data_IF_163690765811
#
_entry.id   IF_163690765811
#
_cell.length_a   1.000
_cell.length_b   1.000
_cell.length_c   1.000
_cell.angle_alpha   90.00
_cell.angle_beta   90.00
_cell.angle_gamma   90.00
#
_symmetry.space_group_name_H-M   'P 1'
#
loop_
_entity.id
_entity.type
_entity.pdbx_description
1 polymer ?
#
# COMPACT_ATOMS: atom_id res chain seq x y z
N UNK A 1 -3.65 -35.27 -4.95
CA UNK A 1 -4.32 -34.29 -4.22
C UNK A 1 -3.13 -33.06 -4.28
N UNK A 2 -3.46 -32.06 -5.52
CA UNK A 2 -2.75 -30.86 -5.01
C UNK A 2 -2.00 -30.24 -4.13
N UNK A 3 -0.56 -30.14 -4.04
CA UNK A 3 0.38 -29.76 -2.93
C UNK A 3 -0.18 -28.36 -2.46
N UNK A 4 -0.96 -27.76 -3.60
CA UNK A 4 -1.00 -26.11 -3.16
C UNK A 4 -2.86 -26.15 -2.47
N UNK A 5 -3.87 -27.10 -2.55
CA UNK A 5 -4.95 -27.28 -2.53
C UNK A 5 -5.05 -28.08 -0.51
N UNK A 6 -4.02 -28.60 -1.33
CA UNK A 6 -3.65 -28.98 0.55
C UNK A 6 -2.94 -27.83 1.54
N UNK A 7 -2.11 -27.25 1.15
CA UNK A 7 -1.71 -26.22 1.90
C UNK A 7 -2.73 -24.95 1.85
N UNK A 8 -3.78 -24.77 0.67
CA UNK A 8 -4.61 -23.70 1.11
C UNK A 8 -5.97 -24.60 1.87
N UNK A 9 -6.36 -25.93 2.59
CA UNK A 9 -6.54 -26.35 3.05
C UNK A 9 -6.27 -26.33 4.55
N UNK A 10 -4.76 -26.37 4.70
CA UNK A 10 -4.28 -26.24 6.20
C UNK A 10 -4.79 -25.35 6.55
N UNK A 11 -4.73 -24.22 5.93
CA UNK A 11 -4.17 -22.98 5.96
C UNK A 11 -5.81 -22.02 6.24
N UNK A 12 -6.88 -22.65 5.70
CA UNK A 12 -8.49 -22.43 5.51
C UNK A 12 -8.94 -22.55 6.84
N UNK A 13 -8.77 -23.53 7.70
CA UNK A 13 -9.22 -24.52 8.59
C UNK A 13 -9.70 -23.59 9.34
N UNK A 14 -11.29 -23.49 9.93
CA UNK A 14 -11.94 -22.17 10.93
C UNK A 14 -11.63 -22.73 12.61
N UNK A 15 -10.90 -23.72 12.81
CA UNK A 15 -10.55 -23.82 14.30
C UNK A 15 -9.47 -24.67 13.98
N UNK A 16 -8.49 -23.08 14.03
CA UNK A 16 -6.90 -23.29 14.29
C UNK A 16 -6.60 -21.95 14.46
N UNK A 17 -5.97 -21.37 15.89
CA UNK A 17 -4.92 -20.69 16.13
C UNK A 17 -4.13 -20.43 14.94
N UNK A 18 -3.84 -19.20 14.36
CA UNK A 18 -2.91 -18.92 13.14
C UNK A 18 -1.49 -19.03 14.39
N UNK A 19 -1.34 -20.55 14.60
CA UNK A 19 0.52 -20.65 15.14
C UNK A 19 1.05 -20.00 14.58
N UNK A 20 2.52 -19.55 15.61
CA UNK A 20 3.39 -18.67 14.86
C UNK A 20 3.95 -18.98 13.39
N UNK A 21 4.17 -20.56 13.14
CA UNK A 21 4.03 -21.05 11.67
C UNK A 21 3.65 -20.53 10.56
N UNK A 22 2.22 -20.71 10.99
CA UNK A 22 1.81 -19.98 9.78
C UNK A 22 1.45 -18.50 9.11
N UNK A 23 1.57 -17.63 10.52
CA UNK A 23 1.99 -16.18 10.22
C UNK A 23 3.45 -16.49 9.69
N UNK A 24 3.99 -16.60 10.22
CA UNK A 24 5.71 -16.72 9.70
C UNK A 24 5.82 -16.82 7.75
N UNK A 25 4.96 -18.30 7.73
CA UNK A 25 4.71 -18.59 6.17
C UNK A 25 3.70 -17.21 5.42
N UNK A 26 2.80 -16.81 5.91
CA UNK A 26 1.91 -15.91 5.25
C UNK A 26 3.44 -14.29 5.20
N UNK A 27 3.85 -14.13 5.82
CA UNK A 27 4.66 -12.99 6.04
C UNK A 27 5.79 -13.41 4.84
N UNK A 28 6.47 -14.58 5.27
CA UNK A 28 7.78 -14.53 4.26
C UNK A 28 7.49 -15.08 2.55
N UNK A 29 6.07 -15.11 2.58
CA UNK A 29 5.09 -15.60 1.04
C UNK A 29 4.55 -14.62 0.37
N UNK A 30 4.45 -13.28 1.26
CA UNK A 30 3.40 -12.04 0.88
C UNK A 30 4.10 -11.36 -0.46
N UNK A 31 5.22 -11.60 -1.05
CA UNK A 31 5.73 -10.65 -2.40
C UNK A 31 6.08 -12.37 -3.08
N UNK A 32 5.39 -13.45 -3.08
CA UNK A 32 5.84 -14.43 -3.53
C UNK A 32 5.29 -14.59 -5.05
N UNK A 33 6.64 -15.08 -6.00
CA UNK A 33 6.41 -14.85 -7.26
C UNK A 33 5.17 -15.22 -8.06
N UNK A 34 5.05 -16.92 -7.44
CA UNK A 34 3.59 -17.62 -7.93
C UNK A 34 2.05 -16.70 -7.30
N UNK A 35 1.69 -16.16 -8.43
CA UNK A 35 0.16 -15.59 -8.02
C UNK A 35 -0.87 -16.34 -6.93
N UNK A 36 -0.55 -18.27 -7.17
CA UNK A 36 -1.78 -18.72 -6.60
C UNK A 36 -1.38 -18.86 -4.89
N UNK A 37 0.17 -18.71 -5.02
CA UNK A 37 0.34 -18.51 -3.37
C UNK A 37 0.20 -17.45 -2.56
N UNK A 38 0.73 -16.16 -3.66
CA UNK A 38 0.84 -14.81 -3.10
C UNK A 38 -0.92 -14.68 -2.82
N UNK A 39 -2.06 -14.41 -4.18
CA UNK A 39 -2.83 -13.62 -4.26
C UNK A 39 -4.36 -14.79 -3.92
N UNK A 40 -4.28 -15.95 -4.61
CA UNK A 40 -5.17 -16.59 -4.39
C UNK A 40 -5.10 -17.25 -2.61
N UNK A 41 -3.75 -17.23 -1.98
CA UNK A 41 -3.75 -17.42 -0.75
C UNK A 41 -3.53 -16.37 0.41
N UNK A 42 -2.25 -16.11 0.32
CA UNK A 42 -1.50 -15.14 0.97
C UNK A 42 -2.37 -13.89 1.47
N UNK A 43 -3.08 -13.16 0.05
CA UNK A 43 -3.90 -12.03 -0.24
C UNK A 43 -5.22 -12.66 0.35
N UNK A 44 -5.77 -13.61 -0.26
CA UNK A 44 -7.12 -14.07 0.34
C UNK A 44 -7.12 -14.04 1.58
N UNK A 45 -6.26 -15.05 2.90
CA UNK A 45 -6.11 -15.42 3.84
C UNK A 45 -5.93 -13.92 4.71
N UNK A 46 -5.11 -13.06 4.18
CA UNK A 46 -5.10 -11.48 4.99
C UNK A 46 -6.31 -10.67 5.23
N UNK A 47 -7.05 -10.63 3.64
CA UNK A 47 -8.14 -9.89 3.71
C UNK A 47 -9.26 -10.29 4.62
N UNK A 48 -9.47 -12.03 4.27
CA UNK A 48 -10.32 -12.37 5.19
C UNK A 48 -10.19 -12.59 6.50
N UNK A 49 -9.09 -12.61 7.15
CA UNK A 49 -8.49 -12.76 8.88
C UNK A 49 -8.61 -11.29 9.30
N UNK A 50 -8.28 -10.26 8.58
CA UNK A 50 -7.83 -8.92 8.86
C UNK A 50 -9.53 -8.01 8.98
N UNK A 51 -10.69 -8.69 7.92
CA UNK A 51 -11.44 -8.03 7.27
C UNK A 51 -13.05 -8.94 8.43
N UNK A 52 -12.89 -9.75 8.46
CA UNK A 52 -13.86 -10.65 9.54
C UNK A 52 -13.56 -10.90 10.82
N UNK A 53 -12.16 -10.34 11.05
CA UNK A 53 -11.72 -10.61 12.64
C UNK A 53 -11.19 -12.02 13.38
N UNK A 54 -11.01 -12.14 11.93
CA UNK A 54 -10.52 -14.02 12.21
C UNK A 54 -8.97 -14.28 13.20
N UNK A 55 -7.93 -12.94 12.83
CA UNK A 55 -6.93 -13.22 13.93
C UNK A 55 -7.31 -12.57 15.77
N UNK A 56 -6.24 -13.14 16.19
CA UNK A 56 -6.68 -12.71 17.27
C UNK A 56 -5.38 -11.22 17.37
N UNK A 57 -5.68 -10.52 18.20
CA UNK A 57 -5.22 -9.10 18.64
C UNK A 57 -3.08 -9.18 18.15
N UNK A 58 -2.99 -9.78 18.72
CA UNK A 58 -1.38 -10.32 19.41
C UNK A 58 -1.10 -10.92 17.74
N UNK A 59 -2.04 -11.57 16.47
CA UNK A 59 -1.38 -11.94 15.55
C UNK A 59 -1.40 -10.78 14.49
N UNK A 60 -2.56 -10.26 14.41
CA UNK A 60 -2.21 -8.63 13.58
C UNK A 60 -1.50 -7.75 13.96
N UNK A 61 -0.65 -7.79 15.25
CA UNK A 61 0.06 -6.92 16.12
C UNK A 61 1.36 -7.76 15.12
N UNK A 62 1.83 -9.06 15.42
CA UNK A 62 2.80 -9.91 14.74
C UNK A 62 3.22 -9.22 13.46
N UNK A 63 1.72 -9.37 12.39
CA UNK A 63 2.24 -9.12 10.79
C UNK A 63 2.77 -7.53 10.82
N UNK A 64 2.65 -6.60 11.89
CA UNK A 64 2.77 -5.49 11.70
C UNK A 64 4.29 -5.44 11.91
N UNK A 65 4.40 -5.55 13.41
CA UNK A 65 5.69 -5.93 14.14
C UNK A 65 6.87 -6.65 12.64
N UNK A 66 6.60 -7.92 11.99
CA UNK A 66 7.28 -8.26 11.06
C UNK A 66 7.43 -7.62 10.03
N UNK A 67 6.21 -6.79 9.49
CA UNK A 67 6.59 -6.36 8.22
C UNK A 67 7.49 -5.13 8.49
N UNK A 68 7.73 -4.43 9.85
CA UNK A 68 8.30 -3.31 9.93
C UNK A 68 9.96 -3.75 10.21
N UNK A 69 10.24 -4.74 11.40
CA UNK A 69 11.63 -5.39 11.61
C UNK A 69 12.13 -5.92 10.11
N UNK A 70 11.01 -6.42 9.26
CA UNK A 70 12.19 -7.41 8.15
C UNK A 70 12.07 -5.89 7.06
N UNK A 71 11.82 -4.48 7.39
CA UNK A 71 11.63 -3.89 5.78
C UNK A 71 11.02 -4.09 4.87
N UNK A 72 9.93 -5.31 4.88
CA UNK A 72 9.36 -4.92 3.59
C UNK A 72 8.62 -4.42 2.81
N UNK A 73 8.42 -2.92 2.95
CA UNK A 73 7.82 -1.79 1.96
C UNK A 73 9.36 -1.59 1.32
N UNK A 74 10.56 -1.64 1.65
CA UNK A 74 11.67 -1.17 1.07
C UNK A 74 12.54 -2.55 1.06
N UNK A 75 12.12 -3.89 0.94
CA UNK A 75 12.49 -4.92 0.33
C UNK A 75 13.06 -5.01 -0.82
N UNK A 76 14.68 -5.18 -0.69
CA UNK A 76 15.61 -5.21 -1.67
C UNK A 76 15.06 -3.69 -2.90
N UNK A 77 15.17 -2.33 -2.17
CA UNK A 77 14.84 -1.19 -2.93
C UNK A 77 15.56 -1.02 -4.06
N UNK A 78 15.18 -0.55 -4.97
CA UNK A 78 15.98 -0.34 -6.49
C UNK A 78 15.74 -1.92 -7.50
N UNK A 79 15.67 -2.53 -6.32
CA UNK A 79 15.28 -4.21 -7.59
C UNK A 79 13.95 -4.06 -8.45
N UNK A 80 13.54 -4.45 -9.78
CA UNK A 80 12.36 -4.76 -10.07
C UNK A 80 11.94 -5.56 -10.30
N UNK A 81 10.66 -5.87 -10.94
CA UNK A 81 10.26 -7.40 -10.57
C UNK A 81 9.90 -8.02 -9.58
N UNK A 82 10.46 -9.29 -9.37
CA UNK A 82 9.82 -10.36 -8.34
C UNK A 82 9.99 -9.15 -6.68
N UNK A 83 11.48 -8.19 -7.07
CA UNK A 83 11.26 -8.23 -5.50
C UNK A 83 10.35 -6.66 -5.23
N UNK A 84 9.79 -6.23 -6.18
CA UNK A 84 8.47 -5.39 -6.20
C UNK A 84 7.29 -6.29 -5.38
N UNK A 85 7.31 -7.22 -6.09
CA UNK A 85 6.37 -7.93 -5.28
C UNK A 85 5.97 -7.66 -4.02
N UNK A 86 6.66 -8.12 -2.92
CA UNK A 86 7.05 -8.23 -1.68
C UNK A 86 6.93 -6.82 -1.53
N UNK A 87 7.29 -5.47 -2.13
CA UNK A 87 7.07 -3.43 -1.25
C UNK A 87 5.59 -3.68 -1.42
N UNK A 88 5.00 -4.22 -3.08
CA UNK A 88 3.53 -3.99 -3.41
C UNK A 88 2.37 -4.35 -2.22
N UNK A 89 2.77 -5.93 -2.50
CA UNK A 89 2.18 -6.43 -1.34
C UNK A 89 1.89 -6.39 -0.09
N UNK A 90 2.74 -5.68 0.25
CA UNK A 90 3.50 -5.19 2.03
C UNK A 90 2.25 -3.56 2.11
N UNK A 91 2.25 -3.03 1.00
CA UNK A 91 1.36 -2.05 0.91
C UNK A 91 -0.34 -2.52 1.85
N UNK A 92 -0.13 -3.28 0.51
CA UNK A 92 -1.62 -3.67 0.89
C UNK A 92 -2.11 -4.50 2.08
N UNK A 93 -0.87 -5.25 2.30
CA UNK A 93 -1.15 -5.24 4.12
C UNK A 93 -1.20 -4.04 5.19
N UNK A 94 -0.86 -3.46 4.31
CA UNK A 94 -1.09 -1.77 5.34
C UNK A 94 -1.98 -1.14 5.12
N UNK A 95 -2.76 -1.16 4.33
CA UNK A 95 -3.97 -1.02 4.21
C UNK A 95 -4.73 -1.40 4.84
N UNK A 96 -5.36 -2.84 5.02
CA UNK A 96 -5.80 -3.70 5.90
C UNK A 96 -5.30 -3.27 7.52
N UNK A 97 -4.49 -3.06 8.07
CA UNK A 97 -3.54 -2.68 9.53
C UNK A 97 -4.03 -1.89 9.29
N UNK A 98 -4.24 -0.65 8.74
CA UNK A 98 -4.24 0.92 9.13
C UNK A 98 -5.99 1.56 9.06
N UNK A 99 -6.28 0.34 7.71
CA UNK A 99 -8.31 0.23 8.26
C UNK A 99 -8.52 -0.13 9.56
N UNK A 100 -8.52 -1.29 10.26
CA UNK A 100 -8.67 -2.30 10.94
C UNK A 100 -8.60 -1.33 12.34
N UNK A 101 -7.68 -1.16 12.36
CA UNK A 101 -6.62 0.20 13.66
C UNK A 101 -7.29 0.77 14.01
N UNK A 102 -7.99 1.60 13.13
CA UNK A 102 -8.54 2.74 12.85
C UNK A 102 -10.54 2.38 13.05
N UNK A 103 -10.62 1.43 12.71
CA UNK A 103 -12.23 1.18 12.85
C UNK A 103 -12.84 0.66 14.06
N UNK A 104 -13.85 1.30 15.40
CA UNK A 104 -14.10 1.10 16.29
C UNK A 104 -14.77 0.20 16.46
N UNK A 105 -15.42 -0.42 15.59
CA UNK A 105 -15.88 -2.22 15.66
C UNK A 105 -15.32 -3.35 14.91
N UNK A 106 -13.78 -3.07 14.74
CA UNK A 106 -12.54 -4.21 14.63
C UNK A 106 -12.16 -4.46 15.97
N UNK A 107 -12.04 -5.91 16.08
CA UNK A 107 -11.00 -6.39 17.06
C UNK A 107 -9.39 -5.86 17.02
N UNK A 108 -9.30 -5.48 15.92
CA UNK A 108 -7.54 -4.45 16.08
C UNK A 108 -7.94 -3.06 16.25
N UNK A 109 -9.00 -2.35 16.80
CA UNK A 109 -9.44 -0.87 17.28
C UNK A 109 -7.93 -0.75 18.29
N UNK A 110 -7.13 0.52 17.77
CA UNK A 110 -6.04 1.07 18.38
C UNK A 110 -5.06 -0.60 18.06
N UNK A 111 -4.63 -1.06 17.25
CA UNK A 111 -3.73 -2.17 17.03
C UNK A 111 -2.42 -0.94 16.74
N UNK A 112 -2.39 -0.07 16.31
CA UNK A 112 -1.51 0.64 16.25
C UNK A 112 -1.35 1.94 17.08
N UNK A 113 -0.09 2.21 17.87
CA UNK A 113 -0.47 3.49 18.64
C UNK A 113 0.17 4.89 17.49
N UNK A 114 -0.18 6.02 18.20
CA UNK A 114 -0.34 7.34 17.47
C UNK A 114 1.37 7.48 16.92
N UNK A 115 2.24 7.07 17.79
CA UNK A 115 3.72 7.63 16.75
C UNK A 115 4.13 6.32 15.78
N UNK A 116 3.57 4.81 15.89
CA UNK A 116 3.32 4.03 15.00
C UNK A 116 2.83 4.02 13.91
N UNK A 117 1.52 4.74 13.34
CA UNK A 117 0.91 5.34 12.63
C UNK A 117 1.36 6.63 11.97
N UNK A 118 2.04 7.59 12.83
CA UNK A 118 3.04 8.32 12.22
C UNK A 118 3.89 8.17 11.67
N UNK A 119 4.81 6.85 11.79
CA UNK A 119 5.68 6.09 11.26
C UNK A 119 5.50 5.65 9.94
N UNK A 120 4.34 4.90 10.05
CA UNK A 120 3.79 4.16 8.95
C UNK A 120 3.76 5.22 7.29
N UNK A 121 2.93 6.39 7.96
CA UNK A 121 2.19 7.27 6.97
C UNK A 121 3.36 8.14 6.36
N UNK A 122 4.62 7.88 6.98
CA UNK A 122 6.05 8.73 6.63
C UNK A 122 6.96 7.56 5.66
N UNK A 123 6.60 6.61 6.04
CA UNK A 123 7.23 5.24 5.28
C UNK A 123 6.03 4.91 4.02
N UNK A 124 5.50 4.93 4.14
CA UNK A 124 4.36 4.80 3.12
C UNK A 124 4.35 6.47 1.72
N UNK A 125 3.95 7.30 2.46
CA UNK A 125 4.65 8.59 1.55
C UNK A 125 6.16 8.30 0.95
N UNK A 126 7.12 8.37 2.10
CA UNK A 126 8.33 7.78 1.26
C UNK A 126 8.55 7.19 0.27
N UNK A 127 7.81 5.55 0.32
CA UNK A 127 7.66 4.33 -0.71
C UNK A 127 7.22 5.17 -2.14
N UNK A 128 5.66 5.95 -1.56
CA UNK A 128 5.21 6.64 -3.09
C UNK A 128 6.62 7.41 -3.98
N UNK A 129 7.36 8.35 -2.73
CA UNK A 129 8.11 8.90 -3.54
C UNK A 129 9.35 8.36 -4.23
N UNK A 130 9.88 7.48 -3.85
CA UNK A 130 10.97 6.79 -4.13
C UNK A 130 10.62 5.65 -5.04
N UNK A 131 9.63 4.38 -5.01
CA UNK A 131 9.50 3.46 -6.08
C UNK A 131 9.26 4.02 -7.87
N UNK A 132 9.96 3.21 -8.23
CA UNK A 132 10.08 3.50 -9.62
C UNK A 132 9.77 2.43 -10.46
N UNK A 133 9.91 1.12 -9.69
CA UNK A 133 9.06 -0.02 -10.62
C UNK A 133 7.46 0.36 -10.70
N UNK A 134 7.34 0.86 -12.24
CA UNK A 134 5.75 0.97 -12.78
C UNK A 134 5.23 0.02 -13.47
N UNK A 135 5.60 -0.98 -13.05
CA UNK A 135 5.25 -2.21 -13.77
C UNK A 135 3.92 -2.42 -13.34
N UNK A 136 2.99 -2.78 -13.94
CA UNK A 136 1.33 -2.85 -13.48
C UNK A 136 1.53 -4.57 -13.34
N UNK A 137 1.67 -5.30 -14.51
CA UNK A 137 1.89 -6.30 -14.44
C UNK A 137 2.36 -7.29 -15.24
N UNK A 138 2.52 -8.78 -15.38
CA UNK A 138 3.53 -9.38 -16.47
C UNK A 138 3.33 -10.98 -16.40
N UNK A 139 3.40 -11.39 -17.39
CA UNK A 139 3.04 -12.85 -17.86
C UNK A 139 3.38 -13.81 -16.90
N UNK A 140 4.66 -12.77 -15.82
CA UNK A 140 5.18 -14.40 -15.09
C UNK A 140 4.85 -14.43 -13.84
N UNK A 141 4.64 -13.01 -12.80
CA UNK A 141 3.87 -12.59 -11.87
C UNK A 141 3.14 -12.79 -11.48
N UNK A 142 2.03 -12.18 -12.81
CA UNK A 142 0.67 -11.49 -12.97
C UNK A 142 0.33 -10.05 -12.20
N UNK A 143 -0.48 -9.29 -11.70
CA UNK A 143 -0.54 -8.41 -10.94
C UNK A 143 0.96 -8.12 -10.11
N UNK A 144 1.43 -6.73 -10.14
CA UNK A 144 2.46 -6.58 -9.21
C UNK A 144 2.19 -5.26 -8.45
N UNK A 145 1.01 -4.23 -9.08
CA UNK A 145 0.43 -3.17 -8.60
C UNK A 145 0.59 -2.60 -7.50
N UNK A 146 2.16 -1.86 -7.32
CA UNK A 146 2.81 -1.65 -6.76
C UNK A 146 2.46 0.30 -6.20
N UNK A 147 1.79 0.65 -6.78
CA UNK A 147 1.38 2.33 -7.06
C UNK A 147 0.03 2.02 -6.42
N UNK A 148 -1.03 1.44 -7.19
CA UNK A 148 -2.03 0.58 -6.86
C UNK A 148 -2.07 0.22 -5.62
N UNK A 149 -1.71 -0.65 -4.88
CA UNK A 149 -0.94 -0.91 -3.22
C UNK A 149 -1.01 0.55 -2.56
N UNK A 150 0.04 1.18 -3.07
CA UNK A 150 0.21 2.67 -1.96
C UNK A 150 -0.44 3.67 -1.95
N UNK A 151 -1.37 3.69 -2.80
CA UNK A 151 -2.57 4.85 -2.78
C UNK A 151 -3.57 4.07 -2.20
N UNK A 152 -4.14 3.29 -2.06
CA UNK A 152 -5.03 2.20 -1.07
C UNK A 152 -4.71 2.67 0.25
N UNK A 153 -3.13 2.01 0.67
CA UNK A 153 -3.06 2.38 2.23
C UNK A 153 -2.63 4.26 2.45
N UNK A 154 -2.44 4.78 1.95
CA UNK A 154 -2.08 6.09 1.65
C UNK A 154 -3.50 6.78 1.96
N UNK A 155 -4.73 6.29 1.15
CA UNK A 155 -6.12 6.70 0.83
C UNK A 155 -6.90 5.98 2.37
N UNK A 156 -6.39 5.61 2.99
CA UNK A 156 -6.74 5.12 4.41
C UNK A 156 -5.86 5.74 5.38
N UNK A 157 -4.71 5.79 5.05
CA UNK A 157 -4.30 6.82 6.38
C UNK A 157 -4.72 8.34 6.17
N UNK A 158 -4.38 8.99 5.14
CA UNK A 158 -5.09 10.28 5.01
C UNK A 158 -6.14 10.94 6.10
N UNK A 159 -7.46 9.94 6.23
CA UNK A 159 -8.31 9.61 6.97
C UNK A 159 -8.02 10.10 8.33
N UNK A 160 -7.07 9.47 8.83
CA UNK A 160 -6.68 9.49 10.29
C UNK A 160 -6.49 10.66 10.93
N UNK A 161 -6.62 10.63 12.43
CA UNK A 161 -6.49 11.59 13.18
C UNK A 161 -4.99 12.67 12.88
N UNK A 162 -4.01 11.34 13.36
CA UNK A 162 -2.41 11.65 13.20
C UNK A 162 -2.10 11.87 12.04
N UNK A 163 -2.70 12.12 10.69
CA UNK A 163 -2.26 12.32 9.37
C UNK A 163 -2.19 13.96 9.57
N UNK A 164 -1.21 14.49 9.72
CA UNK A 164 -0.58 15.85 10.05
C UNK A 164 -1.08 16.42 8.76
N UNK A 165 -0.81 18.34 8.99
CA UNK A 165 -0.52 19.49 8.09
C UNK A 165 0.85 19.35 7.27
N UNK A 166 2.26 18.81 7.91
CA UNK A 166 3.28 18.72 7.62
C UNK A 166 3.07 16.89 6.49
N UNK A 167 2.46 15.79 6.93
CA UNK A 167 2.51 14.77 5.92
C UNK A 167 1.34 15.37 4.56
N UNK A 168 0.46 15.80 5.04
CA UNK A 168 -0.18 16.58 3.97
C UNK A 168 0.75 17.38 2.57
N UNK A 169 1.42 18.06 2.85
CA UNK A 169 2.85 18.65 2.26
C UNK A 169 3.85 17.94 1.58
N UNK A 170 4.14 16.77 2.40
CA UNK A 170 4.96 15.45 2.17
C UNK A 170 4.47 14.80 1.43
N UNK A 171 3.03 14.51 1.35
CA UNK A 171 2.43 13.69 0.24
C UNK A 171 1.96 14.59 -1.30
N UNK A 172 1.94 15.67 -1.15
CA UNK A 172 1.85 16.74 -2.13
C UNK A 172 3.48 16.62 -3.04
N UNK A 173 4.84 16.79 -2.35
CA UNK A 173 5.18 16.21 -2.59
C UNK A 173 6.07 15.21 -3.70
N UNK A 174 5.49 14.13 -2.44
CA UNK A 174 5.91 12.66 -3.06
C UNK A 174 4.98 12.68 -4.07
N UNK A 175 3.87 13.00 -4.17
CA UNK A 175 3.24 13.01 -5.88
C UNK A 175 3.71 13.79 -6.55
N UNK A 176 4.17 15.18 -6.68
CA UNK A 176 5.09 15.60 -7.63
C UNK A 176 6.18 14.68 -7.93
N UNK A 177 6.73 14.59 -7.21
CA UNK A 177 7.90 13.03 -7.78
C UNK A 177 7.63 11.92 -8.48
N UNK A 178 6.24 11.49 -7.71
CA UNK A 178 6.19 10.80 -8.74
C UNK A 178 5.61 10.92 -10.09
N UNK A 179 4.75 12.04 -10.27
CA UNK A 179 4.79 12.39 -11.64
C UNK A 179 5.72 12.67 -12.80
N UNK A 180 6.73 13.39 -11.83
CA UNK A 180 7.90 13.69 -12.87
C UNK A 180 8.63 12.37 -13.05
N UNK A 181 9.02 11.28 -12.55
CA UNK A 181 9.59 10.01 -13.12
C UNK A 181 9.04 9.26 -13.95
N UNK A 182 7.59 9.28 -13.71
CA UNK A 182 6.76 8.23 -14.18
C UNK A 182 7.11 8.27 -16.06
N UNK A 183 7.46 7.35 -16.17
CA UNK A 183 7.89 7.49 -17.79
C UNK A 183 6.51 6.64 -18.59
N UNK A 184 5.55 6.22 -18.24
CA UNK A 184 4.90 5.65 -18.72
C UNK A 184 3.34 6.62 -18.53
N UNK A 185 2.18 6.21 -19.24
CA UNK A 185 1.17 7.23 -18.80
C UNK A 185 0.39 5.71 -18.20
N UNK A 186 -0.25 6.11 -16.69
CA UNK A 186 -1.20 5.67 -16.00
C UNK A 186 -2.41 4.87 -16.26
N UNK A 187 -3.31 4.46 -15.96
CA UNK A 187 -4.15 3.48 -16.74
C UNK A 187 -4.83 4.12 -15.41
N UNK A 188 -6.43 4.32 -15.42
CA UNK A 188 -7.71 4.68 -15.42
C UNK A 188 -7.68 4.27 -14.08
N UNK A 189 -7.66 2.96 -13.44
CA UNK A 189 -7.43 2.67 -12.12
C UNK A 189 -6.13 3.35 -11.11
N UNK A 190 -5.47 3.25 -11.73
CA UNK A 190 -4.53 3.79 -10.81
C UNK A 190 -4.41 5.10 -11.03
N UNK A 191 -4.93 6.35 -11.91
CA UNK A 191 -5.01 7.10 -11.88
C UNK A 191 -6.17 7.45 -10.88
N UNK A 192 -7.28 6.74 -10.58
CA UNK A 192 -8.18 6.88 -10.18
C UNK A 192 -8.26 6.30 -8.26
N UNK A 193 -7.13 6.03 -8.23
CA UNK A 193 -6.79 5.29 -6.55
C UNK A 193 -5.65 6.23 -6.67
N UNK A 194 -4.79 7.21 -7.10
CA UNK A 194 -4.50 7.99 -6.67
C UNK A 194 -5.07 9.66 -6.27
N UNK A 195 -6.01 9.78 -7.34
CA UNK A 195 -6.58 10.60 -7.03
C UNK A 195 -7.83 10.79 -5.70
N UNK A 196 -8.13 9.16 -5.16
CA UNK A 196 -8.86 8.95 -4.59
C UNK A 196 -7.80 9.33 -2.68
N UNK A 197 -6.70 9.15 -2.97
CA UNK A 197 -5.74 9.85 -1.38
C UNK A 197 -6.47 11.33 -1.28
N UNK A 198 -6.38 11.81 -2.60
CA UNK A 198 -6.66 13.59 -2.27
C UNK A 198 -8.43 14.21 -2.31
N UNK A 199 -9.12 12.81 -3.20
CA UNK A 199 -10.33 13.31 -2.36
C UNK A 199 -10.68 13.20 -0.81
N UNK A 200 -10.31 11.76 -0.46
CA UNK A 200 -10.57 11.31 1.19
C UNK A 200 -9.53 12.36 1.82
N UNK A 201 -8.27 13.24 1.76
CA UNK A 201 -8.21 14.06 2.11
C UNK A 201 -9.07 15.40 2.22
N UNK A 202 -9.50 15.84 1.56
CA UNK A 202 -10.30 16.77 0.75
C UNK A 202 -11.94 16.90 1.95
N UNK A 203 -12.38 15.50 1.86
CA UNK A 203 -13.84 15.33 2.60
C UNK A 203 -13.38 14.56 4.43
N UNK A 204 -11.94 14.46 4.26
CA UNK A 204 -11.76 14.64 5.98
C UNK A 204 -11.18 16.27 6.66
N UNK A 205 -11.18 16.98 5.48
CA UNK A 205 -10.64 17.98 6.37
C UNK A 205 -9.17 18.49 6.27
N UNK A 206 -8.72 17.48 5.85
CA UNK A 206 -6.50 17.68 6.07
C UNK A 206 -6.57 18.09 4.83
N UNK A 207 -7.42 18.50 3.70
CA UNK A 207 -6.83 19.19 2.41
C UNK A 207 -7.58 20.08 2.50
N UNK A 208 -7.42 21.48 1.97
CA UNK A 208 -8.00 22.59 1.55
C UNK A 208 -8.39 22.65 -0.04
N UNK A 209 -9.41 23.49 0.19
CA UNK A 209 -9.58 23.06 -1.80
C UNK A 209 -8.68 24.62 -2.26
N UNK A 210 -8.16 25.43 -1.44
CA UNK A 210 -6.88 26.18 -1.80
C UNK A 210 -5.68 25.36 -1.98
N UNK A 211 -5.48 24.56 -0.57
CA UNK A 211 -4.02 23.81 -1.45
C UNK A 211 -3.95 22.81 -2.95
N UNK A 212 -5.29 22.20 -3.47
CA UNK A 212 -5.69 21.52 -4.38
C UNK A 212 -5.59 22.54 -5.58
N UNK A 213 -5.99 23.70 -5.31
CA UNK A 213 -6.00 25.10 -6.93
C UNK A 213 -4.85 25.28 -6.65
N UNK A 214 -3.77 25.21 -5.72
CA UNK A 214 -2.34 25.76 -5.74
C UNK A 214 -1.89 24.53 -6.59
N UNK A 215 -2.14 23.65 -5.88
CA UNK A 215 -1.59 21.92 -6.76
C UNK A 215 -1.92 22.29 -8.09
N UNK A 216 -3.01 22.23 -8.83
CA UNK A 216 -3.64 22.10 -9.97
C UNK A 216 -2.80 23.52 -10.67
N UNK A 217 -2.38 24.14 -10.22
CA UNK A 217 -2.13 25.72 -10.96
C UNK A 217 -0.44 25.22 -11.59
N UNK A 218 0.41 24.52 -10.41
CA UNK A 218 1.74 24.03 -10.80
C UNK A 218 1.79 22.71 -11.38
N UNK A 219 0.92 22.10 -11.52
CA UNK A 219 0.76 21.26 -12.47
C UNK A 219 0.53 21.39 -14.04
N UNK A 220 -0.41 22.64 -14.26
CA UNK A 220 -0.58 22.90 -15.60
C UNK A 220 0.55 23.52 -15.88
N UNK A 221 1.21 24.40 -15.20
CA UNK A 221 2.44 24.90 -15.50
C UNK A 221 3.55 24.54 -15.88
N UNK A 222 3.91 22.83 -15.32
CA UNK A 222 4.71 22.26 -15.78
C UNK A 222 4.73 21.61 -16.85
N UNK A 223 3.33 21.30 -17.43
CA UNK A 223 2.84 20.67 -18.89
C UNK A 223 3.46 21.77 -19.78
N UNK A 224 3.24 23.19 -19.41
CA UNK A 224 3.29 24.38 -20.48
C UNK A 224 4.85 24.18 -20.91
N UNK A 225 5.70 24.67 -20.02
CA UNK A 225 7.15 24.29 -19.95
C UNK A 225 7.51 23.24 -20.88
N UNK A 226 7.32 21.78 -20.28
CA UNK A 226 7.58 20.97 -21.38
C UNK A 226 7.14 20.80 -23.24
N UNK A 227 5.96 21.26 -22.99
CA UNK A 227 5.32 21.22 -24.27
C UNK A 227 6.08 22.52 -25.37
N UNK A 228 7.06 23.40 -24.43
CA UNK A 228 7.67 24.32 -25.53
C UNK A 228 9.08 23.82 -25.76
N UNK A 229 9.88 22.73 -24.94
CA UNK A 229 10.71 21.98 -24.96
C UNK A 229 10.97 20.84 -26.17
N UNK A 230 9.50 20.49 -26.77
CA UNK A 230 9.14 19.67 -27.49
C UNK A 230 8.85 19.85 -29.19
N UNK A 231 8.82 21.43 -29.08
CA UNK A 231 8.69 21.77 -30.86
C UNK A 231 9.48 22.53 -31.32
N UNK A 232 10.92 22.20 -31.04
CA UNK A 232 12.49 22.57 -31.58
C UNK A 232 13.41 21.55 -32.34
N UNK A 233 12.40 20.35 -32.54
CA UNK A 233 12.77 19.15 -33.50
C UNK A 233 12.28 19.39 -35.07
#
# INVERSE_FOLDING_TARGET
MNTLTTLKQKLNHPKASYKTDKLNFLMNNIGNPNSEIRDDLVCSIFGKAFLNNEFAFEQARFCYETAIKQNLLFYRFGETGSATLTRSFTCLLYYLIIHTSNDSHSSYYRLLTSQEEVQLYNLLIKYLKTEHDFTASTPEYGWIDALPHCCDALSEAIKQKNFSSQLVEDLFQATDELLKNIDRNLDYDELSRLATIFINGFKNKKITKHQLSLWNTKLTNLKDENSHLTKND
#
